data_IF_166365846232
#
_entry.id   IF_166365846232
#
_cell.length_a   1.000
_cell.length_b   1.000
_cell.length_c   1.000
_cell.angle_alpha   90.00
_cell.angle_beta   90.00
_cell.angle_gamma   90.00
#
_symmetry.space_group_name_H-M   'P 1'
#
loop_
_entity.id
_entity.type
_entity.pdbx_description
1 polymer ?
#
# COMPACT_ATOMS: atom_id res chain seq x y z
N UNK A 1 -52.66 -54.54 -9.51
CA UNK A 1 -52.03 -53.86 -8.28
C UNK A 1 -51.02 -54.84 -8.19
N UNK A 2 -49.59 -53.88 -8.77
CA UNK A 2 -48.48 -54.25 -8.54
C UNK A 2 -47.21 -53.34 -9.08
N UNK A 3 -47.59 -52.02 -8.31
CA UNK A 3 -45.79 -50.98 -9.01
C UNK A 3 -45.83 -49.92 -7.23
N UNK A 4 -46.84 -50.20 -6.78
CA UNK A 4 -47.07 -49.18 -5.08
C UNK A 4 -45.65 -49.36 -4.32
N UNK A 5 -45.09 -50.55 -4.45
CA UNK A 5 -44.47 -51.27 -3.30
C UNK A 5 -43.00 -51.07 -3.41
N UNK A 6 -42.43 -50.63 -4.93
CA UNK A 6 -41.17 -49.72 -4.90
C UNK A 6 -40.89 -49.03 -3.42
N UNK A 7 -40.22 -49.22 -2.67
CA UNK A 7 -39.68 -47.47 -2.00
C UNK A 7 -38.79 -46.71 -2.62
N UNK A 8 -38.29 -47.06 -3.42
CA UNK A 8 -37.16 -46.43 -4.19
C UNK A 8 -37.91 -45.33 -4.90
N UNK A 9 -38.82 -45.70 -5.10
CA UNK A 9 -40.01 -44.56 -6.10
C UNK A 9 -41.20 -43.60 -5.43
N UNK A 10 -40.88 -44.09 -4.05
CA UNK A 10 -41.64 -43.14 -3.23
C UNK A 10 -41.35 -41.47 -3.38
N UNK A 11 -42.29 -40.54 -3.53
CA UNK A 11 -41.89 -39.25 -3.62
C UNK A 11 -41.17 -38.59 -2.69
N UNK A 12 -41.32 -39.03 -1.43
CA UNK A 12 -40.27 -38.30 -0.08
C UNK A 12 -38.88 -39.21 -0.41
N UNK A 13 -38.49 -40.40 -1.22
CA UNK A 13 -37.32 -40.82 -1.33
C UNK A 13 -36.80 -39.84 -2.55
N UNK A 14 -37.60 -39.19 -3.88
CA UNK A 14 -37.21 -38.62 -4.65
C UNK A 14 -37.31 -37.36 -4.48
N UNK A 15 -37.49 -36.69 -3.65
CA UNK A 15 -37.91 -35.43 -3.13
C UNK A 15 -35.86 -35.47 -2.14
N UNK A 16 -35.77 -36.37 -1.25
CA UNK A 16 -34.98 -36.78 -0.23
C UNK A 16 -33.54 -36.70 -1.12
N UNK A 17 -33.09 -37.97 -2.32
CA UNK A 17 -32.24 -37.42 -3.45
C UNK A 17 -32.41 -36.39 -3.85
N UNK A 18 -33.22 -35.94 -4.42
CA UNK A 18 -33.33 -34.11 -5.21
C UNK A 18 -32.78 -33.32 -4.70
N UNK A 19 -32.76 -33.14 -2.98
CA UNK A 19 -32.49 -32.57 -2.05
C UNK A 19 -30.79 -32.66 -1.94
N UNK A 20 -30.36 -34.20 -2.08
CA UNK A 20 -29.14 -34.47 -1.92
C UNK A 20 -28.16 -34.16 -3.05
N UNK A 21 -29.41 -34.32 -3.98
CA UNK A 21 -28.28 -33.77 -5.58
C UNK A 21 -27.64 -31.98 -5.41
N UNK A 22 -28.96 -31.86 -5.27
CA UNK A 22 -29.08 -30.55 -5.57
C UNK A 22 -27.92 -29.64 -4.09
N UNK A 23 -27.85 -30.26 -2.88
CA UNK A 23 -26.45 -30.03 -2.01
C UNK A 23 -25.24 -30.13 -2.27
N UNK A 24 -24.77 -31.58 -3.52
CA UNK A 24 -23.93 -32.55 -4.05
C UNK A 24 -23.41 -31.44 -4.53
N UNK A 25 -24.32 -30.45 -5.83
CA UNK A 25 -23.59 -29.68 -6.65
C UNK A 25 -23.69 -28.34 -6.19
N UNK A 26 -24.52 -27.87 -5.42
CA UNK A 26 -23.61 -26.53 -4.75
C UNK A 26 -22.59 -26.53 -3.61
N UNK A 27 -22.13 -27.39 -3.21
CA UNK A 27 -20.98 -28.02 -2.39
C UNK A 27 -20.05 -27.78 -3.37
N UNK A 28 -20.18 -28.44 -4.69
CA UNK A 28 -19.29 -28.76 -5.62
C UNK A 28 -18.69 -27.32 -6.30
N UNK A 29 -19.58 -26.55 -6.29
CA UNK A 29 -19.47 -24.99 -6.98
C UNK A 29 -18.70 -24.20 -6.04
N UNK A 30 -19.15 -24.69 -4.48
CA UNK A 30 -18.35 -23.99 -3.66
C UNK A 30 -16.48 -24.32 -3.67
N UNK A 31 -16.73 -25.46 -3.38
CA UNK A 31 -15.17 -26.20 -3.42
C UNK A 31 -14.68 -25.68 -4.35
N UNK A 32 -15.06 -25.58 -5.92
CA UNK A 32 -14.50 -25.20 -7.04
C UNK A 32 -13.99 -23.29 -6.53
N UNK A 33 -15.06 -22.90 -6.25
CA UNK A 33 -15.03 -21.57 -5.64
C UNK A 33 -13.42 -20.93 -4.92
N UNK A 34 -13.61 -22.03 -3.85
CA UNK A 34 -12.73 -21.72 -2.63
C UNK A 34 -11.10 -22.19 -3.22
N UNK A 35 -11.01 -23.21 -3.82
CA UNK A 35 -9.90 -23.85 -4.23
C UNK A 35 -9.24 -22.54 -5.35
N UNK A 36 -10.30 -21.66 -6.52
CA UNK A 36 -9.84 -20.33 -6.99
C UNK A 36 -9.10 -19.69 -6.07
N UNK A 37 -10.01 -18.97 -5.04
CA UNK A 37 -9.39 -17.91 -3.88
C UNK A 37 -8.34 -18.59 -3.30
N UNK A 38 -8.30 -19.37 -2.90
CA UNK A 38 -7.05 -19.87 -2.14
C UNK A 38 -6.11 -20.17 -2.71
N UNK A 39 -6.26 -20.14 -4.66
CA UNK A 39 -4.67 -19.66 -5.58
C UNK A 39 -4.81 -18.66 -5.42
N UNK A 40 -5.89 -17.63 -5.56
CA UNK A 40 -5.62 -16.01 -6.11
C UNK A 40 -4.66 -15.23 -4.57
N UNK A 41 -5.39 -15.85 -3.34
CA UNK A 41 -5.01 -15.54 -2.53
C UNK A 41 -3.16 -15.92 -2.01
N UNK A 42 -2.92 -16.95 -2.22
CA UNK A 42 -1.93 -17.32 -2.07
C UNK A 42 -0.34 -16.75 -3.07
N UNK A 43 -0.70 -16.35 -3.74
CA UNK A 43 0.02 -15.38 -5.19
C UNK A 43 -0.31 -13.90 -4.79
N UNK A 44 -1.02 -13.29 -4.25
CA UNK A 44 -1.36 -11.81 -4.23
C UNK A 44 -2.12 -11.69 -5.25
N UNK A 45 -3.03 -12.07 -6.00
CA UNK A 45 -3.15 -11.94 -7.42
C UNK A 45 -4.97 -11.25 -7.26
N UNK A 46 -5.16 -10.55 -8.12
CA UNK A 46 -6.53 -9.57 -8.18
C UNK A 46 -7.49 -10.39 -7.89
N UNK A 47 -8.78 -10.57 -7.60
CA UNK A 47 -10.10 -11.52 -8.13
C UNK A 47 -10.66 -11.29 -9.17
N UNK A 48 -11.12 -9.48 -9.40
CA UNK A 48 -12.04 -9.11 -10.39
C UNK A 48 -11.06 -8.39 -11.43
N UNK A 49 -12.06 -8.53 -12.89
CA UNK A 49 -11.79 -7.91 -14.06
C UNK A 49 -11.83 -6.24 -13.84
N UNK A 50 -11.58 -5.61 -14.45
CA UNK A 50 -12.09 -4.08 -14.68
C UNK A 50 -13.70 -4.43 -15.69
N UNK A 51 -13.42 -5.47 -16.16
CA UNK A 51 -15.21 -5.99 -17.16
C UNK A 51 -15.32 -6.93 -17.01
N UNK A 52 -16.32 -7.68 -15.98
CA UNK A 52 -16.72 -9.31 -16.03
C UNK A 52 -17.96 -9.31 -16.41
N UNK A 53 -18.16 -8.75 -17.52
CA UNK A 53 -19.41 -8.76 -18.82
C UNK A 53 -18.95 -10.49 -19.29
N UNK A 54 -19.69 -11.10 -20.33
CA UNK A 54 -20.00 -12.09 -20.85
C UNK A 54 -19.12 -11.43 -22.38
N UNK A 55 -18.80 -10.49 -22.52
CA UNK A 55 -18.14 -9.63 -23.76
C UNK A 55 -17.22 -9.51 -23.42
N UNK A 56 -16.54 -9.47 -22.22
CA UNK A 56 -15.00 -9.31 -22.15
C UNK A 56 -14.33 -10.42 -21.96
N UNK A 57 -13.11 -9.85 -22.84
CA UNK A 57 -11.47 -10.53 -23.13
C UNK A 57 -10.74 -10.84 -21.75
N UNK A 58 -10.94 -10.08 -20.63
CA UNK A 58 -10.34 -10.21 -19.71
C UNK A 58 -11.65 -10.08 -18.46
N UNK A 59 -12.36 -11.28 -17.97
CA UNK A 59 -13.51 -11.29 -17.21
C UNK A 59 -12.88 -11.29 -15.28
N UNK A 60 -11.28 -10.99 -15.53
CA UNK A 60 -10.76 -11.13 -14.02
C UNK A 60 -10.52 -12.34 -13.87
N UNK A 61 -9.11 -12.87 -12.92
CA UNK A 61 -8.61 -14.14 -12.69
C UNK A 61 -9.80 -15.02 -12.23
N UNK A 62 -10.41 -14.46 -11.13
CA UNK A 62 -11.81 -15.48 -10.41
C UNK A 62 -12.46 -16.29 -11.51
N UNK A 63 -13.07 -15.12 -12.31
CA UNK A 63 -13.61 -16.07 -13.42
C UNK A 63 -12.89 -16.81 -14.37
N UNK A 64 -11.89 -16.55 -14.93
CA UNK A 64 -10.92 -17.18 -16.07
C UNK A 64 -10.27 -18.61 -14.91
N UNK A 65 -9.60 -18.73 -13.84
CA UNK A 65 -9.37 -19.55 -13.07
C UNK A 65 -10.90 -20.85 -12.80
N UNK A 66 -11.69 -19.80 -12.34
CA UNK A 66 -13.11 -21.16 -12.33
C UNK A 66 -13.56 -21.56 -13.47
N UNK A 67 -13.51 -21.10 -14.78
CA UNK A 67 -14.00 -21.32 -15.87
C UNK A 67 -12.27 -23.09 -16.20
N UNK A 68 -10.99 -22.55 -15.88
CA UNK A 68 -10.18 -23.17 -16.35
C UNK A 68 -10.38 -24.66 -15.24
N UNK A 69 -10.72 -24.36 -14.36
CA UNK A 69 -10.90 -25.38 -13.16
C UNK A 69 -12.09 -26.55 -13.45
N UNK A 70 -13.41 -25.55 -14.48
CA UNK A 70 -14.52 -26.89 -14.81
C UNK A 70 -13.76 -27.42 -16.15
N UNK A 71 -12.80 -26.95 -17.03
CA UNK A 71 -12.44 -27.27 -18.37
C UNK A 71 -11.86 -28.75 -17.63
N UNK A 72 -10.64 -28.71 -16.37
CA UNK A 72 -9.78 -29.29 -15.34
C UNK A 72 -10.79 -31.07 -14.80
N UNK A 73 -11.99 -30.53 -14.37
CA UNK A 73 -12.58 -30.82 -13.77
C UNK A 73 -14.06 -31.27 -14.52
N UNK A 74 -14.20 -32.29 -15.08
CA UNK A 74 -15.39 -32.27 -15.88
C UNK A 74 -17.20 -32.32 -14.85
N UNK A 75 -17.08 -32.93 -13.65
CA UNK A 75 -17.86 -32.58 -12.93
C UNK A 75 -18.07 -31.54 -12.20
N UNK A 76 -17.36 -30.79 -11.79
CA UNK A 76 -17.38 -29.23 -11.10
C UNK A 76 -17.80 -28.46 -12.41
N UNK A 77 -17.44 -28.70 -13.61
CA UNK A 77 -17.71 -27.42 -15.13
C UNK A 77 -19.12 -28.04 -14.96
N UNK A 78 -19.35 -29.03 -15.52
CA UNK A 78 -21.25 -29.23 -15.18
C UNK A 78 -21.85 -28.64 -14.45
N UNK A 79 -21.68 -27.70 -13.15
CA UNK A 79 -22.16 -27.04 -12.21
C UNK A 79 -21.89 -25.44 -11.62
N UNK A 80 -20.89 -25.04 -12.30
CA UNK A 80 -19.96 -24.29 -12.02
C UNK A 80 -20.63 -22.66 -13.77
N UNK A 81 -20.84 -21.70 -13.58
CA UNK A 81 -20.59 -20.52 -14.17
C UNK A 81 -22.44 -20.56 -14.78
N UNK A 82 -22.11 -20.28 -15.76
CA UNK A 82 -23.37 -20.94 -16.78
C UNK A 82 -24.25 -22.01 -16.98
N UNK A 83 -23.52 -22.87 -16.43
CA UNK A 83 -24.09 -24.15 -15.68
C UNK A 83 -24.83 -24.38 -14.79
N UNK A 84 -24.77 -23.16 -13.95
CA UNK A 84 -25.26 -23.37 -12.24
C UNK A 84 -26.77 -23.01 -12.40
N UNK A 85 -27.54 -23.16 -11.85
CA UNK A 85 -29.05 -22.29 -11.62
C UNK A 85 -29.20 -21.03 -11.11
N UNK A 86 -29.88 -20.38 -12.04
CA UNK A 86 -30.20 -19.18 -11.60
C UNK A 86 -28.96 -18.32 -10.96
N UNK A 87 -28.63 -17.49 -9.62
CA UNK A 87 -28.05 -16.70 -8.90
C UNK A 87 -27.01 -17.75 -8.01
N UNK A 88 -27.14 -18.86 -8.42
CA UNK A 88 -26.34 -19.95 -7.61
C UNK A 88 -24.76 -20.00 -8.52
N UNK A 89 -24.38 -19.46 -8.93
CA UNK A 89 -22.96 -19.27 -9.62
C UNK A 89 -22.02 -19.07 -8.66
N UNK A 90 -21.98 -18.75 -7.73
CA UNK A 90 -21.12 -18.43 -6.48
C UNK A 90 -20.15 -17.28 -6.91
N UNK A 91 -20.48 -16.84 -8.28
CA UNK A 91 -19.29 -15.74 -8.63
C UNK A 91 -19.83 -13.94 -8.42
N UNK A 92 -20.83 -13.43 -7.33
CA UNK A 92 -20.50 -12.30 -7.22
C UNK A 92 -19.81 -12.04 -6.39
N UNK A 93 -19.45 -10.71 -6.28
CA UNK A 93 -18.80 -10.21 -5.46
C UNK A 93 -18.66 -9.84 -4.13
N UNK A 94 -19.76 -10.13 -3.54
CA UNK A 94 -20.19 -9.87 -2.21
C UNK A 94 -19.53 -11.68 -1.64
N UNK A 95 -19.38 -12.54 -2.51
CA UNK A 95 -19.48 -14.12 -2.22
C UNK A 95 -18.40 -13.96 -2.28
N UNK A 96 -17.27 -14.00 -3.02
CA UNK A 96 -15.87 -13.85 -3.28
C UNK A 96 -15.37 -13.32 -1.91
N UNK A 97 -16.17 -11.76 -1.18
CA UNK A 97 -15.28 -11.59 -0.44
C UNK A 97 -15.68 -12.08 0.56
N UNK A 98 -16.75 -13.09 0.92
CA UNK A 98 -17.29 -13.48 2.08
C UNK A 98 -15.82 -15.07 1.88
N UNK A 99 -16.04 -15.88 0.78
CA UNK A 99 -14.80 -16.46 0.72
C UNK A 99 -13.39 -16.03 1.50
N UNK A 100 -13.32 -14.56 0.76
CA UNK A 100 -11.87 -14.28 0.97
C UNK A 100 -11.47 -14.22 2.30
N UNK A 101 -12.96 -13.69 3.15
CA UNK A 101 -12.63 -13.30 4.52
C UNK A 101 -12.91 -14.58 5.42
N UNK A 102 -13.09 -15.40 4.67
CA UNK A 102 -13.40 -17.37 5.54
C UNK A 102 -11.79 -17.39 5.41
N UNK A 103 -11.03 -17.52 4.40
CA UNK A 103 -9.56 -18.06 4.10
C UNK A 103 -8.69 -16.85 4.94
N UNK A 104 -9.32 -15.90 5.34
CA UNK A 104 -8.25 -14.90 6.51
C UNK A 104 -8.55 -15.05 7.71
N UNK A 105 -10.00 -15.57 8.19
CA UNK A 105 -9.94 -16.50 9.25
C UNK A 105 -9.25 -17.61 9.62
N UNK A 106 -9.12 -18.56 8.64
CA UNK A 106 -8.36 -19.67 9.24
C UNK A 106 -6.98 -19.61 8.67
N UNK A 107 -6.61 -18.83 8.03
CA UNK A 107 -5.39 -18.51 8.09
C UNK A 107 -4.51 -17.93 9.66
N UNK A 108 -5.72 -16.50 9.91
CA UNK A 108 -4.85 -16.25 11.39
C UNK A 108 -4.90 -16.84 12.48
N UNK A 109 -5.87 -18.15 12.40
CA UNK A 109 -5.95 -19.44 13.42
C UNK A 109 -4.66 -20.18 12.74
N UNK A 110 -4.36 -20.60 12.32
CA UNK A 110 -2.93 -21.10 11.58
C UNK A 110 -1.87 -19.93 12.03
N UNK A 111 -1.60 -19.17 12.36
CA UNK A 111 -0.91 -18.26 12.88
C UNK A 111 -0.48 -18.06 14.56
N UNK A 112 -2.13 -18.23 14.93
CA UNK A 112 -2.72 -17.98 16.35
C UNK A 112 -1.85 -19.45 16.92
N UNK A 113 -2.11 -20.35 16.39
CA UNK A 113 -1.68 -21.61 16.99
C UNK A 113 -0.67 -22.15 16.40
N UNK A 114 0.76 -21.56 15.64
CA UNK A 114 1.66 -21.76 15.63
C UNK A 114 2.05 -20.68 16.71
N UNK A 115 1.66 -19.10 16.97
CA UNK A 115 2.38 -19.53 18.34
C UNK A 115 2.19 -19.73 19.25
N UNK A 116 1.46 -20.75 20.02
CA UNK A 116 1.15 -21.62 21.05
C UNK A 116 0.65 -20.51 22.39
N UNK A 117 0.07 -19.62 21.79
CA UNK A 117 0.33 -18.92 23.27
C UNK A 117 1.84 -18.58 24.07
N UNK A 118 2.97 -18.65 23.41
CA UNK A 118 4.10 -17.94 23.82
C UNK A 118 4.27 -16.63 23.64
N UNK A 119 5.39 -16.08 24.17
CA UNK A 119 5.50 -14.73 23.96
C UNK A 119 5.89 -14.21 22.29
N UNK A 120 5.39 -12.57 22.43
CA UNK A 120 5.57 -11.84 21.15
C UNK A 120 5.48 -10.84 21.02
N UNK A 121 6.46 -9.77 20.05
CA UNK A 121 6.57 -8.80 19.59
C UNK A 121 5.43 -8.21 18.99
N UNK A 122 5.03 -7.00 19.26
CA UNK A 122 4.06 -6.04 18.24
C UNK A 122 4.91 -5.36 17.36
N UNK A 123 3.97 -5.32 16.63
CA UNK A 123 4.72 -3.89 15.13
C UNK A 123 3.57 -3.24 14.76
N UNK A 124 3.48 -2.16 14.77
CA UNK A 124 2.72 -1.22 14.57
C UNK A 124 2.87 0.00 13.79
N UNK A 125 1.98 0.12 12.71
CA UNK A 125 2.45 1.41 12.13
C UNK A 125 1.33 2.09 11.50
N UNK A 126 1.51 3.19 11.24
CA UNK A 126 0.10 3.86 11.28
C UNK A 126 -0.15 4.99 9.81
N UNK A 127 -0.86 4.65 8.34
CA UNK A 127 -1.14 5.40 7.49
C UNK A 127 -2.60 6.26 7.50
N UNK A 128 -2.97 7.28 5.84
CA UNK A 128 -3.72 7.46 5.64
C UNK A 128 -4.48 6.32 4.34
N UNK A 129 -5.78 6.17 4.24
CA UNK A 129 -5.93 5.78 2.65
C UNK A 129 -6.32 7.17 2.18
N UNK A 130 -6.56 6.27 0.74
CA UNK A 130 -7.00 7.20 -0.23
C UNK A 130 -8.10 8.49 0.05
N UNK A 131 -9.49 7.81 0.91
CA UNK A 131 -10.39 8.41 2.01
C UNK A 131 -9.91 9.32 2.91
N UNK A 132 -8.72 9.38 3.19
CA UNK A 132 -8.61 10.12 4.15
C UNK A 132 -8.61 9.86 5.54
N UNK A 133 -8.82 8.37 5.68
CA UNK A 133 -8.88 7.85 7.39
C UNK A 133 -7.40 7.01 7.62
N UNK A 134 -7.36 7.50 8.72
CA UNK A 134 -6.12 6.49 9.62
C UNK A 134 -6.29 5.20 9.83
N UNK A 135 -5.46 4.11 9.28
CA UNK A 135 -5.65 2.90 9.29
C UNK A 135 -4.30 2.71 10.14
N UNK A 136 -4.26 1.58 11.19
CA UNK A 136 -3.06 0.89 11.72
C UNK A 136 -3.26 -0.41 11.05
N UNK A 137 -1.69 -1.10 11.39
CA UNK A 137 -1.53 -2.52 10.75
C UNK A 137 -1.01 -2.96 12.15
N UNK A 138 -1.32 -3.82 12.10
CA UNK A 138 -0.66 -4.79 13.38
C UNK A 138 0.21 -5.98 12.79
N UNK A 139 1.39 -6.45 12.91
CA UNK A 139 2.03 -7.28 12.74
C UNK A 139 2.50 -7.72 14.30
N UNK A 140 2.67 -9.25 14.44
CA UNK A 140 3.02 -10.15 15.46
C UNK A 140 4.59 -10.29 15.25
N UNK A 141 6.00 -10.38 15.99
CA UNK A 141 6.73 -10.88 15.50
C UNK A 141 7.33 -12.25 16.70
N UNK A 142 7.39 -13.56 16.59
CA UNK A 142 7.38 -14.06 17.55
C UNK A 142 8.41 -15.63 17.02
N UNK A 143 8.75 -16.08 17.89
CA UNK A 143 9.21 -17.90 17.66
C UNK A 143 8.08 -18.87 17.54
N UNK A 144 8.34 -19.57 16.07
CA UNK A 144 7.23 -20.76 15.53
C UNK A 144 7.94 -21.69 16.62
N UNK A 145 7.06 -22.83 16.31
CA UNK A 145 7.68 -24.08 16.64
C UNK A 145 8.53 -24.93 16.13
N UNK A 146 9.26 -24.49 15.49
CA UNK A 146 10.43 -24.84 14.51
C UNK A 146 11.29 -24.33 15.22
N UNK A 147 11.22 -23.36 16.05
CA UNK A 147 12.59 -22.66 17.06
C UNK A 147 12.93 -20.98 16.25
N UNK A 148 11.99 -20.80 14.84
CA UNK A 148 12.28 -19.55 13.69
C UNK A 148 11.48 -18.41 14.23
N UNK A 149 12.33 -17.24 14.28
CA UNK A 149 11.88 -16.03 14.07
C UNK A 149 10.45 -15.57 12.50
N UNK A 150 9.36 -15.21 13.05
CA UNK A 150 8.47 -15.59 12.31
C UNK A 150 7.80 -13.78 12.42
N UNK A 151 7.61 -13.24 11.83
CA UNK A 151 6.81 -12.11 11.66
C UNK A 151 5.27 -12.27 10.51
N UNK A 152 4.44 -11.75 11.26
CA UNK A 152 2.74 -12.40 10.91
C UNK A 152 1.72 -10.85 10.88
N UNK A 153 1.46 -10.56 9.76
CA UNK A 153 0.18 -9.80 9.85
C UNK A 153 -0.82 -10.26 10.40
N UNK A 154 -1.81 -9.79 10.96
CA UNK A 154 -2.86 -9.76 12.02
C UNK A 154 -3.72 -9.10 11.13
N UNK A 155 -3.71 -7.56 11.48
CA UNK A 155 -5.29 -7.02 10.44
C UNK A 155 -4.91 -5.28 10.44
N UNK A 156 -5.41 -4.93 9.12
CA UNK A 156 -5.36 -3.50 9.52
C UNK A 156 -6.71 -3.15 9.77
N UNK A 157 -7.10 -1.89 10.72
CA UNK A 157 -8.04 -1.44 11.31
C UNK A 157 -7.79 -0.06 11.75
N UNK A 158 -9.34 0.50 11.14
CA UNK A 158 -9.66 2.36 10.90
C UNK A 158 -9.29 2.19 12.27
N UNK A 159 -8.98 3.47 12.67
CA UNK A 159 -8.93 4.27 14.37
C UNK A 159 -9.07 5.68 13.65
N UNK A 160 -10.17 6.13 14.51
CA UNK A 160 -11.05 7.40 14.47
C UNK A 160 -10.19 8.93 14.81
N UNK A 161 -9.04 8.23 15.23
CA UNK A 161 -7.72 9.17 15.82
C UNK A 161 -6.39 8.63 15.96
N UNK A 162 -5.13 9.04 15.76
CA UNK A 162 -3.57 8.59 16.29
C UNK A 162 -3.24 8.64 17.53
N UNK A 163 -4.35 9.04 18.56
CA UNK A 163 -4.03 9.19 19.84
C UNK A 163 -3.39 8.14 20.42
N UNK A 164 -2.35 7.94 21.49
CA UNK A 164 -2.10 6.68 21.96
C UNK A 164 -3.08 5.74 22.93
N UNK A 165 -3.87 6.15 23.45
CA UNK A 165 -5.22 5.66 24.41
C UNK A 165 -5.99 4.83 22.73
N UNK A 166 -6.43 5.73 22.10
CA UNK A 166 -7.05 4.80 21.10
C UNK A 166 -6.51 4.08 20.08
N UNK A 167 -4.98 4.12 19.70
CA UNK A 167 -3.90 2.83 19.07
C UNK A 167 -4.04 1.60 20.02
N UNK A 168 -3.48 2.07 21.78
CA UNK A 168 -3.84 1.17 22.18
C UNK A 168 -5.01 0.15 23.08
N UNK A 169 -6.45 0.81 22.88
CA UNK A 169 -7.24 0.35 22.56
C UNK A 169 -7.50 -0.75 21.37
N UNK A 170 -7.35 -0.16 20.44
CA UNK A 170 -7.25 -0.76 19.17
C UNK A 170 -6.16 -1.79 19.28
N UNK A 171 -5.15 -1.44 19.68
CA UNK A 171 -4.35 -3.08 19.53
C UNK A 171 -4.89 -3.91 20.49
N UNK A 172 -5.61 -3.89 22.08
CA UNK A 172 -6.05 -4.88 23.11
C UNK A 172 -6.91 -5.38 22.51
N UNK A 173 -8.03 -4.55 21.96
CA UNK A 173 -9.18 -5.08 20.98
C UNK A 173 -8.80 -6.00 20.07
N UNK A 174 -7.98 -5.92 19.17
CA UNK A 174 -7.29 -6.63 18.20
C UNK A 174 -7.08 -8.46 18.67
N UNK A 175 -6.23 -8.17 19.98
CA UNK A 175 -5.74 -9.19 20.30
C UNK A 175 -7.02 -9.96 21.03
N UNK A 176 -7.53 -8.87 21.81
CA UNK A 176 -8.85 -9.65 22.65
C UNK A 176 -9.25 -10.61 21.40
N UNK A 177 -9.93 -10.26 20.38
CA UNK A 177 -10.85 -11.11 18.97
C UNK A 177 -9.77 -12.50 19.18
N UNK A 178 -8.34 -13.16 19.06
CA UNK A 178 -7.52 -13.86 18.94
C UNK A 178 -7.15 -14.62 20.32
N UNK A 179 -7.47 -13.95 21.71
CA UNK A 179 -7.34 -14.94 22.65
C UNK A 179 -6.09 -14.57 23.12
N UNK A 180 -5.26 -13.68 22.51
CA UNK A 180 -4.01 -13.36 22.91
C UNK A 180 -4.07 -12.18 24.72
N UNK A 181 -3.06 -12.51 25.23
CA UNK A 181 -2.95 -11.58 26.40
C UNK A 181 -2.01 -10.47 26.14
N UNK A 182 -2.12 -9.46 26.67
CA UNK A 182 -1.17 -8.29 26.27
C UNK A 182 -0.46 -8.62 27.17
N UNK A 183 -0.16 -9.25 28.06
CA UNK A 183 0.50 -9.54 29.43
C UNK A 183 1.45 -10.52 28.59
N UNK A 184 1.56 -11.05 27.64
CA UNK A 184 2.84 -12.09 26.80
C UNK A 184 3.27 -10.96 25.76
N UNK A 185 2.85 -9.71 25.82
CA UNK A 185 4.02 -8.79 24.75
C UNK A 185 5.31 -8.46 25.58
N UNK A 186 6.52 -8.82 24.41
CA UNK A 186 8.31 -8.70 25.04
C UNK A 186 8.74 -7.69 24.35
N UNK A 187 8.00 -7.21 23.12
CA UNK A 187 8.37 -6.26 22.26
C UNK A 187 7.63 -5.41 21.80
N UNK A 188 7.94 -4.15 21.39
CA UNK A 188 7.16 -2.99 21.35
C UNK A 188 8.23 -2.29 19.55
N UNK A 189 7.81 -2.55 18.30
CA UNK A 189 7.99 -1.63 17.95
C UNK A 189 7.21 -0.54 16.36
N UNK A 190 7.52 0.20 16.51
CA UNK A 190 7.13 1.69 15.91
C UNK A 190 7.66 2.72 15.54
N UNK A 191 7.56 3.56 15.05
CA UNK A 191 8.29 4.80 14.95
C UNK A 191 8.59 5.93 16.00
N UNK A 192 9.17 6.68 15.93
CA UNK A 192 9.55 7.55 16.96
C UNK A 192 8.21 8.66 17.24
N UNK A 193 7.22 8.44 16.59
CA UNK A 193 6.16 9.97 17.06
C UNK A 193 5.84 10.15 19.01
N UNK A 194 5.50 11.44 18.44
CA UNK A 194 5.06 11.60 20.01
C UNK A 194 3.78 10.76 20.63
N UNK A 195 3.19 10.15 20.12
CA UNK A 195 1.91 9.76 20.19
C UNK A 195 2.84 8.19 20.56
N UNK A 196 3.70 7.85 19.62
CA UNK A 196 4.45 6.77 19.62
C UNK A 196 5.10 6.48 20.56
N UNK A 197 6.23 6.64 21.00
CA UNK A 197 7.39 7.31 21.72
C UNK A 197 7.16 7.66 23.21
N UNK A 198 6.41 8.98 23.30
CA UNK A 198 6.11 9.63 24.12
C UNK A 198 6.39 9.22 25.77
N UNK A 199 7.03 9.81 26.53
CA UNK A 199 7.12 9.34 28.08
C UNK A 199 6.02 9.21 29.17
N UNK A 200 5.68 10.21 28.46
CA UNK A 200 3.75 10.19 29.33
C UNK A 200 2.49 9.45 28.88
N UNK A 201 2.39 9.84 28.04
CA UNK A 201 1.09 9.40 27.23
C UNK A 201 1.92 9.08 25.62
N UNK A 202 2.63 8.81 25.19
CA UNK A 202 2.77 7.57 24.44
C UNK A 202 2.66 6.15 24.41
N UNK A 203 2.21 5.61 23.07
CA UNK A 203 2.06 4.41 22.93
C UNK A 203 2.88 3.44 23.71
N UNK A 204 3.89 3.85 23.74
CA UNK A 204 5.48 2.97 24.77
C UNK A 204 5.01 2.84 26.16
N UNK A 205 5.23 3.97 26.37
CA UNK A 205 4.45 4.08 28.05
C UNK A 205 3.23 3.30 28.46
N UNK A 206 2.19 3.73 28.02
CA UNK A 206 0.72 2.98 28.10
C UNK A 206 0.46 1.63 28.09
N UNK A 207 1.35 0.71 27.08
CA UNK A 207 1.60 -0.54 27.07
C UNK A 207 3.00 -0.77 28.10
N UNK A 208 4.05 -0.40 28.51
CA UNK A 208 4.79 -0.62 29.58
C UNK A 208 4.35 -0.92 30.76
N UNK A 209 3.13 0.45 31.00
CA UNK A 209 2.15 0.40 32.05
C UNK A 209 1.91 -1.68 32.61
N UNK A 210 1.18 -1.66 31.46
CA UNK A 210 0.23 -2.55 31.44
C UNK A 210 1.61 -4.27 31.94
N UNK A 211 2.34 -3.98 30.95
CA UNK A 211 3.60 -5.40 30.96
C UNK A 211 4.93 -4.47 30.42
N UNK A 212 5.20 -4.36 31.71
CA UNK A 212 6.98 -4.00 31.82
C UNK A 212 8.24 -4.66 30.91
N UNK A 213 7.91 -5.66 30.85
CA UNK A 213 8.89 -6.75 29.61
C UNK A 213 8.64 -6.67 28.25
N UNK A 214 7.35 -5.72 27.75
CA UNK A 214 7.30 -4.85 27.10
C UNK A 214 8.47 -3.77 26.00
N UNK A 215 9.56 -4.75 26.01
CA UNK A 215 10.69 -3.48 25.44
C UNK A 215 10.55 -2.37 23.95
N UNK A 216 10.77 -1.41 23.99
CA UNK A 216 10.71 -0.47 22.62
C UNK A 216 11.50 -0.80 21.94
N UNK A 217 11.62 -1.23 20.97
CA UNK A 217 12.16 -0.65 19.51
C UNK A 217 11.95 0.13 18.49
N UNK A 218 12.50 1.69 18.64
CA UNK A 218 12.56 2.27 17.61
C UNK A 218 12.77 2.05 15.81
N UNK A 219 11.94 2.10 15.29
CA UNK A 219 11.79 1.74 13.85
C UNK A 219 13.39 2.27 13.31
N UNK A 220 14.05 1.64 12.99
CA UNK A 220 15.54 1.94 12.48
C UNK A 220 15.46 2.55 11.06
N UNK A 221 14.34 2.24 10.34
CA UNK A 221 13.97 3.06 8.68
C UNK A 221 13.94 4.06 9.32
N UNK A 222 12.71 4.18 10.08
CA UNK A 222 12.48 5.66 10.51
C UNK A 222 13.74 6.47 10.92
N UNK A 223 14.34 6.30 12.23
CA UNK A 223 15.99 6.50 12.52
C UNK A 223 16.43 7.10 11.36
N UNK A 224 17.01 6.02 10.32
CA UNK A 224 17.99 6.42 9.16
C UNK A 224 17.44 7.43 8.88
N UNK A 225 16.14 7.87 8.44
CA UNK A 225 15.37 8.21 7.31
C UNK A 225 15.66 9.67 8.00
N UNK A 226 15.09 10.07 9.14
CA UNK A 226 15.65 11.01 9.94
C UNK A 226 17.45 11.72 10.31
N UNK A 227 18.15 10.49 9.91
CA UNK A 227 19.55 11.27 10.01
C UNK A 227 20.24 11.65 8.95
N UNK A 228 19.61 10.77 8.07
CA UNK A 228 19.74 11.43 6.28
C UNK A 228 19.39 12.67 6.16
N UNK A 229 18.00 13.29 6.49
CA UNK A 229 17.31 14.46 6.44
C UNK A 229 18.18 15.31 7.21
N UNK A 230 18.34 15.07 8.73
CA UNK A 230 18.81 16.14 9.57
C UNK A 230 20.75 16.65 8.99
N UNK A 231 21.43 15.25 8.81
CA UNK A 231 22.31 15.30 7.76
C UNK A 231 22.42 16.71 6.53
N UNK A 232 21.84 16.35 5.61
CA UNK A 232 21.91 16.90 4.55
C UNK A 232 21.09 17.98 4.37
N UNK A 233 20.56 18.51 5.90
CA UNK A 233 19.87 19.77 5.69
C UNK A 233 21.12 20.68 6.45
N UNK A 234 22.50 19.89 7.15
CA UNK A 234 23.39 20.92 7.02
C UNK A 234 24.59 21.94 5.93
N UNK A 235 23.96 20.84 5.05
CA UNK A 235 24.34 21.17 3.53
C UNK A 235 23.70 22.53 3.10
N UNK A 236 23.84 23.77 3.07
CA UNK A 236 23.34 24.94 2.72
C UNK A 236 22.46 24.12 0.87
N UNK A 237 23.44 24.10 0.29
CA UNK A 237 23.20 23.75 -1.53
C UNK A 237 22.40 22.92 -1.52
N UNK A 238 21.76 21.75 -0.36
CA UNK A 238 21.21 21.05 -0.35
C UNK A 238 19.57 21.57 0.13
N UNK A 239 19.89 22.79 1.40
CA UNK A 239 18.91 23.08 1.71
C UNK A 239 18.04 24.57 1.22
N UNK A 240 18.95 24.97 0.25
CA UNK A 240 18.61 26.20 -0.55
C UNK A 240 17.83 25.21 -1.58
N UNK A 241 17.87 24.00 -2.39
CA UNK A 241 17.68 23.27 -3.15
C UNK A 241 15.97 22.93 -2.94
N UNK A 242 15.97 21.98 -1.66
CA UNK A 242 14.41 21.73 -1.31
C UNK A 242 13.45 22.59 -0.55
N UNK A 243 14.10 23.96 -0.20
CA UNK A 243 13.53 25.50 0.04
C UNK A 243 12.91 25.77 -1.29
N UNK A 244 13.45 25.79 -2.53
CA UNK A 244 13.77 25.82 -3.88
C UNK A 244 12.43 25.24 -4.33
N UNK A 245 12.15 23.89 -4.62
CA UNK A 245 11.58 22.88 -5.03
C UNK A 245 10.31 23.03 -4.01
N UNK A 246 10.00 23.34 -2.46
CA UNK A 246 9.28 23.50 -1.93
C UNK A 246 8.12 24.86 -1.96
N UNK A 247 9.21 25.98 -2.75
CA UNK A 247 8.67 27.18 -2.95
C UNK A 247 7.49 26.65 -4.40
N UNK A 248 8.65 26.01 -5.14
CA UNK A 248 7.91 25.69 -6.47
C UNK A 248 6.72 24.76 -6.39
N UNK A 249 6.63 23.98 -5.71
CA UNK A 249 5.41 23.23 -5.36
C UNK A 249 4.25 23.72 -4.32
N UNK A 250 4.78 25.21 -3.75
CA UNK A 250 3.72 25.30 -3.14
C UNK A 250 2.73 26.61 -4.16
N UNK A 251 3.71 27.62 -4.83
CA UNK A 251 3.10 28.63 -5.98
C UNK A 251 2.42 27.55 -6.94
N UNK A 252 2.91 26.63 -7.64
CA UNK A 252 2.14 25.62 -8.19
C UNK A 252 0.85 24.93 -7.66
N UNK A 253 1.01 24.46 -6.63
CA UNK A 253 0.10 23.98 -6.11
C UNK A 253 -1.01 24.86 -5.08
N UNK A 254 -0.79 25.50 -4.65
CA UNK A 254 -1.50 26.66 -3.63
C UNK A 254 -3.00 27.10 -4.54
N UNK A 255 -3.06 26.76 -5.64
CA UNK A 255 -4.32 27.35 -6.44
C UNK A 255 -4.74 26.19 -6.78
N UNK A 256 -6.56 25.86 -6.84
CA UNK A 256 -7.23 24.92 -7.98
C UNK A 256 -7.28 25.55 -9.18
N UNK A 257 -7.05 26.16 -10.01
CA UNK A 257 -6.44 26.38 -11.15
C UNK A 257 -5.30 26.57 -11.90
N UNK A 258 -4.74 26.55 -10.80
CA UNK A 258 -2.91 26.19 -10.86
C UNK A 258 -2.94 24.35 -11.28
N UNK A 259 -3.33 24.22 -10.31
CA UNK A 259 -3.42 22.31 -10.30
C UNK A 259 -4.01 22.00 -11.65
N UNK A 260 -5.09 22.47 -11.99
CA UNK A 260 -5.64 22.50 -13.72
C UNK A 260 -5.00 22.56 -14.82
N UNK A 261 -4.50 23.89 -14.73
CA UNK A 261 -3.54 23.85 -15.91
C UNK A 261 -2.43 23.10 -15.56
N UNK A 262 -1.88 22.65 -14.61
CA UNK A 262 -0.82 21.55 -14.43
C UNK A 262 -1.14 20.21 -14.95
N UNK A 263 -2.71 19.79 -14.80
CA UNK A 263 -3.08 18.91 -15.34
C UNK A 263 -3.14 18.55 -16.65
N UNK A 264 -3.61 19.63 -17.22
CA UNK A 264 -4.21 19.89 -18.86
C UNK A 264 -2.68 20.13 -19.75
N UNK A 265 -1.39 20.35 -18.98
CA UNK A 265 -0.48 20.37 -20.05
C UNK A 265 -0.13 18.68 -19.93
N UNK A 266 0.30 18.26 -18.65
CA UNK A 266 0.67 17.01 -18.37
C UNK A 266 -0.01 15.82 -19.49
N UNK A 267 -1.55 16.24 -19.74
CA UNK A 267 -2.11 15.49 -20.63
C UNK A 267 -1.99 15.64 -22.06
N UNK A 268 -1.45 16.97 -22.43
CA UNK A 268 -1.05 17.52 -23.88
C UNK A 268 0.32 16.73 -24.32
N UNK A 269 1.06 17.18 -23.24
CA UNK A 269 2.29 16.27 -23.40
C UNK A 269 2.51 15.03 -23.64
N UNK A 270 1.95 14.58 -22.65
CA UNK A 270 1.02 12.58 -22.93
C UNK A 270 0.51 12.26 -24.56
N UNK A 271 -0.24 13.08 -24.70
CA UNK A 271 -0.58 13.31 -26.23
C UNK A 271 0.13 13.53 -27.24
N UNK A 272 0.91 14.18 -27.34
CA UNK A 272 2.04 14.31 -28.21
C UNK A 272 3.40 13.33 -28.01
N UNK A 273 3.45 12.61 -26.77
CA UNK A 273 4.08 11.61 -26.96
C UNK A 273 3.77 10.29 -27.52
N UNK A 274 2.05 9.50 -27.20
CA UNK A 274 1.72 9.01 -27.94
C UNK A 274 1.34 9.25 -29.62
N UNK A 275 1.65 10.19 -30.13
CA UNK A 275 1.47 10.32 -31.57
C UNK A 275 2.96 10.27 -32.13
N UNK A 276 3.70 10.51 -31.26
CA UNK A 276 5.15 10.28 -31.61
C UNK A 276 5.80 9.30 -31.89
N UNK A 277 5.30 7.73 -31.03
CA UNK A 277 5.35 6.50 -31.18
C UNK A 277 6.36 6.44 -29.52
N UNK A 278 6.37 7.28 -29.21
CA UNK A 278 7.51 6.95 -27.88
C UNK A 278 7.42 6.49 -26.79
N UNK A 279 6.02 6.15 -26.21
CA UNK A 279 5.17 5.62 -25.34
C UNK A 279 3.84 4.86 -25.96
N UNK A 280 3.59 3.86 -25.03
CA UNK A 280 2.64 2.57 -25.73
C UNK A 280 1.48 3.16 -24.60
N UNK A 281 0.15 3.20 -25.01
CA UNK A 281 -0.92 3.27 -24.29
C UNK A 281 -0.89 1.93 -23.52
N UNK A 282 -0.98 1.75 -22.05
CA UNK A 282 -1.56 0.68 -21.49
C UNK A 282 -1.85 0.79 -20.48
N UNK A 283 -3.07 0.05 -19.27
CA UNK A 283 -3.42 0.72 -17.95
C UNK A 283 -2.26 1.00 -16.68
N UNK A 284 -2.43 1.33 -16.38
CA UNK A 284 -1.24 1.84 -15.00
C UNK A 284 -0.63 2.66 -15.70
N UNK A 285 -0.42 2.81 -16.93
CA UNK A 285 1.08 3.25 -17.35
C UNK A 285 0.66 5.10 -17.17
N UNK A 286 1.40 5.65 -17.32
CA UNK A 286 1.43 7.67 -17.24
C UNK A 286 0.43 7.68 -16.73
N UNK A 287 0.20 7.53 -15.40
CA UNK A 287 -0.92 7.93 -14.16
C UNK A 287 0.30 9.42 -14.08
N UNK A 288 -1.21 10.34 -14.09
CA UNK A 288 -1.12 11.87 -13.48
C UNK A 288 -0.36 11.74 -12.45
N UNK A 289 0.79 12.46 -12.40
CA UNK A 289 1.77 12.81 -11.47
C UNK A 289 1.45 13.87 -10.07
N UNK A 290 1.14 13.61 -8.97
CA UNK A 290 0.57 14.56 -8.01
C UNK A 290 1.90 15.46 -7.51
N UNK A 291 1.55 16.95 -7.09
CA UNK A 291 2.76 17.20 -6.71
C UNK A 291 3.14 16.94 -5.01
N UNK A 292 3.49 15.76 -4.76
CA UNK A 292 3.97 15.19 -3.66
C UNK A 292 5.06 16.02 -3.02
N UNK A 293 5.09 16.68 -1.86
CA UNK A 293 5.36 17.32 -0.88
C UNK A 293 6.79 16.33 -0.17
N UNK A 294 7.82 16.66 0.09
CA UNK A 294 9.00 16.14 0.60
C UNK A 294 8.61 16.06 2.33
N UNK A 295 8.74 15.06 2.69
CA UNK A 295 8.17 14.81 4.27
C UNK A 295 9.48 13.84 5.34
N UNK A 296 9.60 15.04 6.27
CA UNK A 296 10.91 14.37 6.99
C UNK A 296 10.98 13.10 7.80
N UNK A 297 9.39 12.92 8.09
CA UNK A 297 9.27 10.98 8.72
C UNK A 297 8.39 10.31 7.89
N UNK A 298 8.60 10.74 6.73
CA UNK A 298 8.09 9.57 5.87
C UNK A 298 9.08 9.27 5.00
N UNK A 299 9.52 8.11 4.92
CA UNK A 299 10.30 7.10 4.53
C UNK A 299 10.48 7.58 3.20
N UNK A 300 11.48 7.57 1.81
CA UNK A 300 11.59 7.60 1.06
C UNK A 300 11.01 8.76 0.40
N UNK A 301 9.99 9.69 0.70
CA UNK A 301 9.48 11.32 0.51
C UNK A 301 9.82 11.87 -0.41
N UNK A 302 11.28 12.16 0.23
CA UNK A 302 12.29 12.95 -1.07
C UNK A 302 12.56 12.59 -2.23
N UNK A 303 13.12 11.31 -2.48
CA UNK A 303 13.22 10.86 -3.37
C UNK A 303 11.83 10.84 -4.21
N UNK A 304 10.94 10.81 -3.97
CA UNK A 304 9.19 10.22 -4.10
C UNK A 304 9.14 11.41 -4.96
N UNK A 305 8.89 13.29 -4.22
CA UNK A 305 8.91 13.99 -4.68
C UNK A 305 9.92 14.80 -5.69
N UNK A 306 11.32 13.97 -5.36
CA UNK A 306 12.73 14.24 -6.60
C UNK A 306 11.97 13.30 -8.36
N UNK A 307 11.79 12.46 -7.67
CA UNK A 307 11.21 11.41 -8.98
C UNK A 307 10.13 12.09 -9.92
N UNK A 308 9.03 12.44 -8.73
CA UNK A 308 7.79 13.13 -9.31
C UNK A 308 8.06 14.63 -10.10
N UNK A 309 8.87 15.60 -9.88
CA UNK A 309 8.93 16.64 -9.89
C UNK A 309 10.00 16.79 -10.93
N UNK A 310 11.10 16.05 -11.41
CA UNK A 310 11.79 15.48 -12.73
C UNK A 310 10.63 15.71 -13.98
N UNK A 311 9.84 14.47 -13.56
CA UNK A 311 8.86 13.91 -14.21
C UNK A 311 7.83 15.53 -15.41
N UNK A 312 7.56 15.59 -13.91
CA UNK A 312 6.19 16.80 -14.02
C UNK A 312 7.14 18.37 -14.83
N UNK A 313 8.15 18.24 -14.47
CA UNK A 313 9.09 19.75 -14.13
C UNK A 313 8.92 20.80 -15.38
N UNK A 314 8.51 20.07 -16.82
CA UNK A 314 8.13 20.73 -17.68
C UNK A 314 6.52 21.40 -17.79
N UNK A 315 5.90 21.14 -17.17
CA UNK A 315 4.59 21.26 -16.68
C UNK A 315 4.47 22.44 -15.88
N UNK A 316 5.25 22.34 -14.45
CA UNK A 316 5.50 23.12 -13.13
C UNK A 316 6.12 24.50 -14.29
N UNK A 317 7.08 24.57 -14.71
CA UNK A 317 7.65 25.39 -15.69
C UNK A 317 6.52 26.34 -16.78
N UNK A 318 5.78 25.69 -17.28
CA UNK A 318 4.77 25.95 -18.03
C UNK A 318 3.60 27.06 -17.15
N UNK A 319 3.03 25.74 -16.34
CA UNK A 319 2.40 27.13 -15.44
C UNK A 319 3.06 28.23 -14.47
N UNK A 320 4.44 28.26 -14.40
CA UNK A 320 5.07 29.84 -13.53
C UNK A 320 5.22 30.70 -14.52
N UNK A 321 5.16 30.19 -16.05
CA UNK A 321 4.95 31.53 -17.00
C UNK A 321 3.84 32.04 -17.29
N UNK A 322 2.67 30.73 -17.29
CA UNK A 322 1.70 31.26 -16.82
C UNK A 322 1.23 32.46 -15.90
N UNK A 323 1.50 32.32 -14.84
CA UNK A 323 1.49 32.94 -13.20
C UNK A 323 2.28 34.06 -13.56
N UNK A 324 3.55 34.53 -14.35
CA UNK A 324 4.20 35.59 -14.52
C UNK A 324 3.56 36.46 -15.38
N UNK A 325 2.60 36.09 -16.43
CA UNK A 325 2.15 36.55 -17.64
C UNK A 325 0.60 37.12 -16.54
N UNK A 326 -0.12 35.80 -16.34
CA UNK A 326 -1.65 36.51 -15.66
C UNK A 326 -1.97 36.46 -14.51
N UNK A 327 -1.18 36.69 -13.75
CA UNK A 327 -1.47 35.99 -12.27
C UNK A 327 -1.89 37.30 -11.69
N UNK A 328 -2.86 36.65 -10.50
CA UNK A 328 -4.06 37.79 -10.26
C UNK A 328 -3.62 38.98 -9.20
N UNK A 329 -2.67 38.70 -8.77
CA UNK A 329 -1.36 39.52 -8.13
C UNK A 329 -0.54 39.77 -8.12
N UNK A 330 0.00 40.67 -7.82
CA UNK A 330 1.64 41.53 -8.22
C UNK A 330 2.42 40.60 -7.58
N UNK A 331 1.98 39.98 -6.49
CA UNK A 331 2.76 39.30 -5.21
C UNK A 331 2.79 37.70 -6.11
N UNK A 332 2.01 37.51 -6.64
CA UNK A 332 2.18 35.98 -7.77
C UNK A 332 3.19 36.22 -8.95
N UNK A 333 2.88 37.36 -9.32
CA UNK A 333 3.42 37.38 -10.48
C UNK A 333 5.05 37.93 -10.39
N UNK A 334 5.21 38.42 -9.52
CA UNK A 334 6.54 38.57 -8.90
C UNK A 334 7.41 37.12 -8.21
N UNK A 335 6.74 36.29 -7.14
CA UNK A 335 7.14 34.93 -7.42
C UNK A 335 7.36 34.32 -8.26
N UNK A 336 6.68 34.14 -9.28
CA UNK A 336 6.64 33.25 -10.62
C UNK A 336 7.91 33.90 -11.49
N UNK A 337 8.09 35.22 -11.42
CA UNK A 337 9.13 35.77 -12.20
C UNK A 337 10.21 35.50 -11.67
N UNK A 338 10.84 35.59 -9.95
CA UNK A 338 11.85 34.94 -9.48
C UNK A 338 11.93 33.82 -9.57
N UNK A 339 11.21 33.09 -9.35
CA UNK A 339 11.63 31.55 -9.19
C UNK A 339 12.03 31.10 -10.62
N UNK A 340 11.49 31.84 -12.12
CA UNK A 340 12.01 31.77 -13.55
C UNK A 340 13.14 32.78 -13.66
N UNK A 341 13.67 33.41 -12.90
CA UNK A 341 14.52 34.16 -13.07
C UNK A 341 15.91 33.67 -13.08
N UNK A 342 15.63 32.72 -11.89
CA UNK A 342 17.05 31.80 -11.68
C UNK A 342 17.76 31.51 -13.22
N UNK A 343 16.59 31.26 -14.35
CA UNK A 343 16.84 31.01 -15.76
C UNK A 343 17.81 31.82 -16.32
N UNK A 344 18.09 33.02 -15.89
CA UNK A 344 18.87 33.93 -16.78
C UNK A 344 20.36 33.81 -16.52
N UNK A 345 21.35 33.61 -15.02
CA UNK A 345 22.40 33.97 -14.62
C UNK A 345 23.70 33.27 -15.58
N UNK A 346 23.43 31.96 -16.27
CA UNK A 346 24.17 31.02 -16.86
C UNK A 346 24.48 30.57 -18.55
N UNK A 347 23.48 31.35 -18.66
CA UNK A 347 22.67 30.54 -20.79
C UNK A 347 22.46 29.11 -20.56
N UNK A 348 22.14 28.95 -19.54
CA UNK A 348 21.87 27.16 -19.28
C UNK A 348 20.16 27.09 -19.15
N UNK A 349 19.74 25.88 -19.48
CA UNK A 349 18.28 25.81 -18.87
C UNK A 349 17.86 25.95 -17.94
N UNK A 350 16.74 26.22 -17.07
CA UNK A 350 16.47 26.26 -16.29
C UNK A 350 16.62 24.61 -15.25
N UNK A 351 16.03 23.35 -16.66
CA UNK A 351 16.25 22.50 -16.32
C UNK A 351 17.42 21.86 -15.96
N UNK A 352 18.33 22.45 -16.24
CA UNK A 352 19.91 21.71 -16.32
C UNK A 352 20.30 22.68 -15.07
N UNK A 353 19.82 23.60 -15.04
CA UNK A 353 20.36 24.20 -13.55
C UNK A 353 20.32 23.20 -12.52
N UNK A 354 18.41 23.14 -12.41
CA UNK A 354 17.91 22.40 -11.53
C UNK A 354 18.81 20.80 -11.63
N UNK A 355 18.46 20.38 -12.54
CA UNK A 355 18.74 18.98 -12.21
C UNK A 355 20.44 18.74 -12.56
N UNK A 356 21.40 19.22 -13.09
CA UNK A 356 22.66 19.10 -13.19
C UNK A 356 23.49 19.86 -12.41
N UNK A 357 22.90 21.06 -12.40
CA UNK A 357 24.07 22.03 -11.41
C UNK A 357 23.83 22.16 -10.08
N UNK A 358 22.59 21.83 -9.80
CA UNK A 358 21.99 21.80 -8.28
C UNK A 358 21.67 20.12 -7.61
N UNK A 359 21.04 19.55 -8.50
CA UNK A 359 20.62 18.09 -8.04
C UNK A 359 21.61 17.25 -8.06
N UNK A 360 22.29 16.83 -9.07
CA UNK A 360 23.50 15.87 -8.61
C UNK A 360 24.51 16.00 -8.30
N UNK A 361 25.33 17.66 -8.26
CA UNK A 361 26.02 17.86 -6.84
C UNK A 361 25.34 17.19 -5.63
N UNK A 362 24.19 17.44 -5.26
CA UNK A 362 23.67 17.61 -4.36
C UNK A 362 23.56 16.27 -3.95
N UNK A 363 23.57 15.23 -4.77
CA UNK A 363 23.33 13.44 -4.72
C UNK A 363 24.57 13.37 -4.57
N UNK A 364 25.52 14.20 -5.43
CA UNK A 364 27.26 13.37 -4.69
C UNK A 364 27.72 14.06 -3.48
N UNK A 365 27.13 15.02 -3.03
CA UNK A 365 28.00 15.66 -1.97
C UNK A 365 27.41 14.86 -0.88
N UNK A 366 25.73 14.76 -0.97
CA UNK A 366 25.55 13.33 0.31
C UNK A 366 25.69 12.02 0.21
N UNK A 367 26.48 11.24 -1.28
CA UNK A 367 27.07 9.88 -1.26
C UNK A 367 28.52 10.17 -0.89
N UNK A 368 29.67 11.43 -1.21
CA UNK A 368 30.62 11.25 -0.73
C UNK A 368 30.49 11.62 1.40
N UNK A 369 29.46 12.16 1.62
CA UNK A 369 29.33 12.30 3.36
C UNK A 369 29.01 11.00 3.82
N UNK A 370 27.88 9.99 2.96
CA UNK A 370 27.78 8.73 3.58
C UNK A 370 28.93 7.83 3.42
N UNK A 371 29.53 8.04 2.43
CA UNK A 371 30.62 7.26 2.17
C UNK A 371 31.98 7.88 3.16
N UNK A 372 32.28 8.69 3.57
CA UNK A 372 33.00 9.47 4.21
C UNK A 372 32.73 8.80 5.73
N UNK A 373 31.19 8.94 6.23
CA UNK A 373 31.35 8.33 7.49
C UNK A 373 30.45 6.79 7.86
N UNK A 374 30.28 6.12 6.85
CA UNK A 374 30.00 5.05 6.54
C UNK A 374 31.06 4.05 6.12
N UNK A 375 31.75 2.95 6.73
CA UNK A 375 31.86 2.12 5.91
C UNK A 375 31.12 1.38 4.76
N UNK A 376 31.95 0.42 4.10
CA UNK A 376 31.36 -0.34 2.80
C UNK A 376 30.31 -1.03 3.63
N UNK A 377 30.09 -1.79 4.51
CA UNK A 377 29.16 -2.13 5.59
C UNK A 377 28.24 -1.70 5.68
N UNK A 378 28.33 -0.55 6.25
CA UNK A 378 27.21 0.45 6.90
C UNK A 378 26.59 0.54 5.50
N UNK A 379 27.62 1.09 4.12
CA UNK A 379 27.16 1.72 2.82
C UNK A 379 25.96 0.58 2.23
N UNK A 380 26.59 -1.07 2.56
CA UNK A 380 25.79 -1.98 1.67
C UNK A 380 24.41 -2.42 2.92
N UNK A 381 24.54 -1.92 4.15
CA UNK A 381 23.28 -1.93 5.14
C UNK A 381 21.98 -0.93 4.59
N UNK A 382 22.85 0.13 4.07
CA UNK A 382 21.77 1.32 3.95
C UNK A 382 21.45 0.81 2.43
N UNK A 383 21.94 0.07 1.50
CA UNK A 383 21.74 -0.15 -0.02
C UNK A 383 20.64 -0.72 0.27
N UNK A 384 20.62 -2.33 0.63
CA UNK A 384 19.97 -2.96 1.16
C UNK A 384 18.59 -2.45 2.16
N UNK A 385 18.57 -2.13 3.05
CA UNK A 385 17.51 -0.66 3.96
C UNK A 385 16.56 -0.29 3.10
N UNK A 386 17.41 0.14 1.43
CA UNK A 386 16.76 1.36 0.29
C UNK A 386 16.02 0.29 -0.58
N UNK A 387 16.37 -1.03 -0.78
CA UNK A 387 16.37 -2.26 -1.41
C UNK A 387 14.83 -3.02 -0.78
N UNK A 388 15.06 -3.04 0.63
CA UNK A 388 14.24 -4.07 0.96
C UNK A 388 12.37 -2.98 0.92
N UNK A 389 11.65 -4.05 0.26
CA UNK A 389 10.19 -3.63 -0.30
C UNK A 389 9.72 -3.61 1.58
N UNK A 390 8.13 -2.59 1.51
CA UNK A 390 7.68 -2.28 3.12
C UNK A 390 7.20 -3.69 3.60
N UNK A 391 7.76 -4.39 3.14
CA UNK A 391 7.23 -6.04 4.08
C UNK A 391 8.96 -6.76 4.69
N UNK A 392 9.76 -5.82 5.09
CA UNK A 392 11.03 -5.99 5.75
C UNK A 392 10.97 -4.90 6.74
N UNK A 393 10.40 -3.83 7.06
CA UNK A 393 10.49 -2.92 7.74
C UNK A 393 10.48 -2.81 9.46
N UNK A 394 10.43 -4.16 9.83
CA UNK A 394 11.04 -4.49 10.79
C UNK A 394 12.13 -5.13 11.30
N UNK A 395 13.13 -4.61 11.00
CA UNK A 395 14.83 -4.63 12.03
C UNK A 395 14.29 -3.92 12.54
#
# INVERSE_FOLDING_TARGET
MLDLSNHHQSIQIVIDKHSQKVKNEYRMRLEASIDVSRFLLQYGLPFRGHDESESSINQGFFLGLLRWHGDKHPDAGKVILENAPQNDTLTCPMIQKDIANACAKETLKAIIGDLNGDYFGILVDESKDISHKEQMALVLRFVNKNGEVVERFIDLVHVSDTSACSLKKAIYSLLSVHSLSPSKIRGQGYDGASNMKGEINGLKTLIMKDSPSAYYIHCFAHQLQLTLVAIAKKHLDVEDFFDHVSNMLNVVGGFFKRRDLLRDHQAKKLEQLFESGEVKKGQGLHQERGLQRPGDTRWGSHFKTLDSFIVIFSSIVHVLEVIELEGSTSSDRNQAEYLLTKRKSSGVSYEHHLCVEVFFVVIDVQLQELNDRFDVVSGDLLLGMGSLKSGQFFL
#
